data_IF_232479932585
#
_entry.id   IF_232479932585
#
_cell.length_a   1.000
_cell.length_b   1.000
_cell.length_c   1.000
_cell.angle_alpha   90.00
_cell.angle_beta   90.00
_cell.angle_gamma   90.00
#
_symmetry.space_group_name_H-M   'P 1'
#
loop_
_entity.id
_entity.type
_entity.pdbx_description
1 polymer ?
#
# COMPACT_ATOMS: atom_id res chain seq x y z
N UNK A 1 -47.78 -18.24 33.56
CA UNK A 1 -48.09 -17.67 32.69
C UNK A 1 -46.83 -17.28 31.46
N UNK A 2 -46.30 -17.44 30.53
CA UNK A 2 -47.40 -17.74 29.31
C UNK A 2 -46.88 -17.19 28.16
N UNK A 3 -46.36 -18.36 26.97
CA UNK A 3 -45.80 -17.81 26.29
C UNK A 3 -46.73 -17.92 24.91
N UNK A 4 -46.37 -16.88 23.82
CA UNK A 4 -46.71 -17.06 22.59
C UNK A 4 -45.60 -16.52 21.89
N UNK A 5 -45.53 -16.97 20.63
CA UNK A 5 -44.68 -16.85 19.12
C UNK A 5 -45.84 -15.89 18.09
N UNK A 6 -45.10 -15.28 17.42
CA UNK A 6 -45.90 -14.85 15.73
C UNK A 6 -45.47 -13.48 15.76
N UNK A 7 -45.60 -13.60 14.14
CA UNK A 7 -44.80 -12.28 13.29
C UNK A 7 -45.19 -10.81 13.34
N UNK A 8 -44.33 -10.08 13.31
CA UNK A 8 -44.98 -8.56 12.22
C UNK A 8 -45.18 -8.33 11.23
N UNK A 9 -46.44 -8.61 11.03
CA UNK A 9 -46.52 -8.19 9.61
C UNK A 9 -47.16 -6.78 9.12
N UNK A 10 -46.53 -5.92 8.87
CA UNK A 10 -46.58 -4.50 8.75
C UNK A 10 -47.73 -4.40 7.62
N UNK A 11 -49.03 -4.26 7.45
CA UNK A 11 -49.25 -3.67 6.25
C UNK A 11 -49.47 -2.07 6.27
N UNK A 12 -49.75 -1.41 5.14
CA UNK A 12 -49.70 0.03 4.93
C UNK A 12 -50.32 0.32 4.91
N UNK A 13 -50.72 1.84 5.86
CA UNK A 13 -51.87 2.41 6.42
C UNK A 13 -51.72 3.80 5.29
N UNK A 14 -52.96 3.94 4.77
CA UNK A 14 -53.35 5.28 3.41
C UNK A 14 -53.38 6.45 4.29
N UNK A 15 -52.65 7.49 4.21
CA UNK A 15 -53.25 9.01 5.15
C UNK A 15 -53.58 9.90 4.36
N UNK A 16 -54.59 10.45 4.99
CA UNK A 16 -55.11 11.76 4.29
C UNK A 16 -54.29 13.28 4.24
N UNK A 17 -54.43 14.33 3.45
CA UNK A 17 -53.94 15.66 3.39
C UNK A 17 -54.55 15.99 4.52
N UNK A 18 -53.95 17.64 5.27
CA UNK A 18 -54.31 18.47 5.79
C UNK A 18 -53.62 19.39 6.06
N UNK A 19 -53.10 20.73 6.42
CA UNK A 19 -52.92 21.80 6.33
C UNK A 19 -52.72 22.83 7.22
N UNK A 20 -52.08 23.30 7.91
CA UNK A 20 -51.85 24.77 8.94
C UNK A 20 -50.67 25.35 8.81
N UNK A 21 -50.60 26.89 8.39
CA UNK A 21 -49.33 27.90 7.92
C UNK A 21 -49.18 28.76 9.34
N UNK A 22 -47.55 28.50 9.81
CA UNK A 22 -46.74 30.18 10.36
C UNK A 22 -45.45 29.31 10.22
N UNK A 23 -44.58 30.12 10.45
CA UNK A 23 -44.24 31.90 9.87
C UNK A 23 -42.96 32.02 9.22
N UNK A 24 -42.12 32.89 9.05
CA UNK A 24 -41.02 33.03 8.54
C UNK A 24 -39.79 34.21 8.98
N UNK A 25 -38.65 33.95 8.86
CA UNK A 25 -37.83 34.66 9.37
C UNK A 25 -36.77 34.32 8.69
N UNK A 26 -35.41 34.37 8.26
CA UNK A 26 -35.11 35.93 7.63
C UNK A 26 -34.06 35.54 6.86
N UNK A 27 -33.51 36.45 6.04
CA UNK A 27 -32.42 36.01 4.70
C UNK A 27 -30.94 36.71 5.28
N UNK A 28 -29.91 35.93 5.11
CA UNK A 28 -28.40 36.21 5.20
C UNK A 28 -27.76 35.73 3.44
N UNK A 29 -27.01 36.55 3.21
CA UNK A 29 -26.59 37.08 1.58
C UNK A 29 -25.42 36.20 1.18
N UNK A 30 -25.38 35.38 0.73
CA UNK A 30 -24.49 34.92 -0.10
C UNK A 30 -24.17 34.99 -2.07
N UNK A 31 -23.02 35.80 -2.01
CA UNK A 31 -22.85 36.00 -3.54
C UNK A 31 -22.32 34.82 -4.46
N UNK A 32 -22.56 34.60 -5.66
CA UNK A 32 -21.89 33.83 -6.51
C UNK A 32 -21.85 34.48 -7.95
N UNK A 33 -20.13 34.63 -7.88
CA UNK A 33 -19.88 35.45 -9.03
C UNK A 33 -20.03 34.01 -10.16
N UNK A 34 -20.82 34.65 -11.24
CA UNK A 34 -20.83 33.91 -12.42
C UNK A 34 -20.13 34.82 -14.02
N UNK A 35 -19.11 34.14 -14.46
CA UNK A 35 -18.66 34.29 -15.85
C UNK A 35 -19.74 34.45 -17.11
N UNK A 36 -19.69 34.77 -17.76
CA UNK A 36 -20.83 34.60 -18.90
C UNK A 36 -20.43 33.78 -19.94
N UNK A 37 -21.55 33.17 -20.64
CA UNK A 37 -21.63 32.70 -21.97
C UNK A 37 -22.99 32.72 -22.62
N UNK A 38 -23.69 33.40 -23.58
CA UNK A 38 -24.90 33.53 -24.29
C UNK A 38 -26.05 33.89 -23.60
N UNK A 39 -27.16 34.63 -24.69
CA UNK A 39 -27.54 35.52 -24.12
C UNK A 39 -29.07 35.62 -24.70
N UNK A 40 -30.32 36.34 -23.99
CA UNK A 40 -31.54 36.75 -24.46
C UNK A 40 -31.97 37.37 -23.94
N UNK A 41 -32.46 38.17 -24.45
CA UNK A 41 -32.99 39.68 -24.16
C UNK A 41 -34.09 39.71 -22.45
N UNK A 42 -34.01 40.51 -21.76
CA UNK A 42 -34.99 41.53 -20.34
C UNK A 42 -36.32 41.48 -21.22
N UNK A 43 -36.98 40.51 -20.05
CA UNK A 43 -38.58 41.42 -20.18
C UNK A 43 -38.65 41.33 -19.21
N UNK A 44 -39.91 42.02 -18.17
CA UNK A 44 -39.86 42.37 -16.72
C UNK A 44 -40.85 41.05 -15.94
N UNK A 45 -40.45 40.61 -14.85
CA UNK A 45 -41.23 39.79 -14.14
C UNK A 45 -42.55 40.06 -14.00
N UNK A 46 -43.81 38.85 -14.40
CA UNK A 46 -44.88 39.30 -13.81
C UNK A 46 -44.87 38.28 -12.23
N UNK A 47 -45.45 38.32 -11.06
CA UNK A 47 -45.21 37.74 -10.10
C UNK A 47 -46.45 36.18 -10.90
N UNK A 48 -46.05 35.06 -10.71
CA UNK A 48 -46.18 33.69 -10.78
C UNK A 48 -46.16 32.89 -9.59
N UNK A 49 -46.58 32.54 -8.60
CA UNK A 49 -46.69 31.37 -7.74
C UNK A 49 -46.32 30.27 -8.53
N UNK A 50 -44.53 30.11 -8.65
CA UNK A 50 -43.91 28.96 -8.99
C UNK A 50 -44.27 27.24 -8.02
N UNK A 51 -45.34 27.11 -7.46
CA UNK A 51 -45.43 25.74 -7.32
C UNK A 51 -44.41 25.00 -7.44
N UNK A 52 -43.38 24.61 -6.67
CA UNK A 52 -42.38 23.68 -6.79
C UNK A 52 -42.81 22.76 -6.51
N UNK A 53 -43.04 21.41 -7.58
CA UNK A 53 -43.71 20.33 -7.30
C UNK A 53 -42.64 19.48 -6.94
N UNK A 54 -42.72 18.81 -5.83
CA UNK A 54 -41.53 17.67 -5.02
C UNK A 54 -41.97 16.80 -5.97
N UNK A 55 -41.73 16.50 -7.22
CA UNK A 55 -41.63 14.96 -8.05
C UNK A 55 -40.70 14.18 -7.16
N UNK A 56 -41.40 13.55 -6.43
CA UNK A 56 -41.31 11.80 -5.47
C UNK A 56 -40.87 10.95 -6.66
N UNK A 57 -39.56 10.59 -7.47
CA UNK A 57 -39.28 10.44 -8.16
C UNK A 57 -39.12 8.92 -7.16
N UNK A 58 -40.06 8.03 -7.63
CA UNK A 58 -40.06 6.61 -7.24
C UNK A 58 -38.56 6.04 -7.81
N UNK A 59 -37.83 5.55 -6.59
CA UNK A 59 -36.72 4.91 -6.93
C UNK A 59 -37.08 3.72 -7.92
N UNK A 60 -36.79 3.74 -8.61
CA UNK A 60 -36.75 2.39 -9.65
C UNK A 60 -35.44 1.65 -8.88
N UNK A 61 -36.00 0.47 -8.38
CA UNK A 61 -35.03 -0.50 -7.88
C UNK A 61 -33.85 -0.66 -9.31
N UNK A 62 -32.88 -0.49 -9.81
CA UNK A 62 -31.89 -1.01 -10.23
C UNK A 62 -31.91 -2.24 -9.96
N UNK A 63 -32.50 -3.04 -10.77
CA UNK A 63 -32.33 -4.94 -10.70
C UNK A 63 -30.79 -4.72 -12.02
N UNK A 64 -29.72 -4.87 -11.40
CA UNK A 64 -28.64 -4.79 -12.04
C UNK A 64 -28.11 -6.56 -12.27
N UNK A 65 -29.07 -6.65 -13.59
CA UNK A 65 -29.12 -7.69 -14.68
C UNK A 65 -27.78 -7.80 -15.39
N UNK A 66 -26.58 -8.68 -14.74
CA UNK A 66 -25.74 -8.67 -15.33
C UNK A 66 -25.52 -9.86 -16.30
N UNK A 67 -25.97 -9.97 -17.16
CA UNK A 67 -26.29 -10.68 -18.87
C UNK A 67 -24.94 -10.33 -19.67
N UNK A 68 -23.76 -10.49 -18.57
CA UNK A 68 -22.58 -10.16 -19.40
C UNK A 68 -22.95 -12.00 -20.40
N UNK A 69 -22.34 -12.39 -21.46
CA UNK A 69 -22.10 -13.89 -22.13
C UNK A 69 -20.70 -14.41 -20.96
N UNK A 70 -20.69 -14.93 -20.16
CA UNK A 70 -19.61 -15.76 -19.81
C UNK A 70 -19.27 -16.97 -20.89
N UNK A 71 -18.12 -17.02 -21.84
CA UNK A 71 -17.32 -17.70 -22.19
C UNK A 71 -17.53 -18.70 -20.70
N UNK A 72 -17.26 -20.09 -20.62
CA UNK A 72 -17.40 -20.64 -19.61
C UNK A 72 -16.03 -20.91 -18.77
N UNK A 73 -15.17 -19.91 -18.97
CA UNK A 73 -13.61 -20.06 -18.17
C UNK A 73 -13.65 -19.13 -17.38
N UNK A 74 -14.65 -18.34 -16.78
CA UNK A 74 -14.75 -17.96 -15.26
C UNK A 74 -14.41 -19.24 -14.39
N UNK A 75 -13.21 -18.58 -13.69
CA UNK A 75 -12.81 -19.24 -12.22
C UNK A 75 -13.93 -18.71 -11.39
N UNK A 76 -14.81 -19.89 -11.15
CA UNK A 76 -15.83 -19.55 -10.13
C UNK A 76 -14.43 -19.75 -8.24
N UNK A 77 -14.98 -18.95 -7.23
CA UNK A 77 -14.10 -18.56 -6.26
C UNK A 77 -13.42 -20.40 -6.21
N UNK A 78 -12.20 -20.89 -5.78
CA UNK A 78 -11.54 -21.80 -6.49
C UNK A 78 -11.29 -22.68 -5.02
N UNK A 79 -12.38 -24.02 -5.15
CA UNK A 79 -12.41 -24.53 -3.94
C UNK A 79 -11.58 -24.82 -3.12
N UNK A 80 -11.69 -24.63 -1.73
CA UNK A 80 -10.69 -24.42 -1.05
C UNK A 80 -9.52 -25.71 -0.98
N UNK A 81 -8.59 -25.46 -1.47
CA UNK A 81 -8.01 -26.73 -1.63
C UNK A 81 -7.06 -27.57 0.06
N UNK A 82 -7.55 -28.13 0.51
CA UNK A 82 -7.24 -28.94 1.74
C UNK A 82 -6.01 -29.42 1.87
N UNK A 83 -4.83 -29.31 0.77
CA UNK A 83 -3.79 -29.99 0.72
C UNK A 83 -2.99 -29.20 1.92
N UNK A 84 -2.89 -29.28 2.48
CA UNK A 84 -2.27 -28.41 3.97
C UNK A 84 -0.83 -29.13 4.17
N UNK A 85 -0.64 -30.07 3.49
CA UNK A 85 0.72 -30.99 3.23
C UNK A 85 1.77 -29.94 2.21
N UNK A 86 1.27 -29.29 1.22
CA UNK A 86 2.25 -28.20 0.54
C UNK A 86 2.49 -27.14 0.99
N UNK A 87 1.99 -26.88 2.27
CA UNK A 87 2.20 -25.59 3.08
C UNK A 87 2.88 -25.39 4.46
N UNK A 88 3.76 -24.44 4.40
CA UNK A 88 4.57 -24.19 5.93
C UNK A 88 4.19 -23.47 6.47
N UNK A 89 3.77 -23.48 8.33
CA UNK A 89 3.47 -22.14 8.67
C UNK A 89 4.78 -21.71 8.94
N UNK A 90 4.43 -19.86 9.14
CA UNK A 90 5.18 -18.79 9.20
C UNK A 90 4.80 -17.52 10.13
N UNK A 91 5.90 -17.36 10.89
CA UNK A 91 5.65 -15.73 11.69
C UNK A 91 6.19 -14.83 11.02
N UNK A 92 5.85 -14.03 10.85
CA UNK A 92 6.16 -12.39 10.95
C UNK A 92 7.37 -11.80 11.60
N UNK A 93 8.31 -11.51 10.97
CA UNK A 93 9.47 -10.85 11.50
C UNK A 93 9.94 -9.62 11.60
N UNK A 94 9.87 -8.73 12.86
CA UNK A 94 10.19 -7.54 13.17
C UNK A 94 11.31 -7.02 12.09
N UNK A 95 11.20 -7.06 10.85
CA UNK A 95 11.63 -6.55 9.89
C UNK A 95 11.47 -5.15 9.73
N UNK A 96 12.40 -4.12 8.94
CA UNK A 96 12.00 -2.86 8.39
C UNK A 96 12.69 -2.25 7.07
N UNK A 97 13.47 -2.97 6.70
CA UNK A 97 13.99 -2.63 4.83
C UNK A 97 14.70 -4.10 4.56
N UNK A 98 14.96 -4.36 3.46
CA UNK A 98 16.30 -4.91 2.86
C UNK A 98 16.59 -4.71 2.08
N UNK A 99 18.23 -4.72 2.04
CA UNK A 99 19.49 -4.77 0.78
C UNK A 99 19.84 -5.95 0.06
N UNK A 100 19.95 -6.21 -1.21
CA UNK A 100 20.53 -6.74 -2.01
C UNK A 100 21.89 -6.58 -2.10
N UNK A 101 22.89 -7.17 -2.21
CA UNK A 101 24.20 -7.20 -2.35
C UNK A 101 25.48 -8.22 -2.95
N UNK A 102 26.37 -8.14 -2.99
CA UNK A 102 27.41 -9.17 -3.61
C UNK A 102 27.63 -10.61 -2.37
N UNK A 103 27.30 -9.99 -0.93
CA UNK A 103 27.38 -10.74 -0.29
C UNK A 103 26.14 -11.64 0.51
N UNK A 104 25.39 -11.42 -0.55
CA UNK A 104 23.50 -11.44 -0.50
C UNK A 104 22.40 -11.11 0.26
N UNK A 105 21.71 -10.97 0.97
CA UNK A 105 21.21 -10.32 1.05
C UNK A 105 21.05 -9.87 2.90
N UNK A 106 21.15 -8.39 3.20
CA UNK A 106 20.81 -7.81 4.20
C UNK A 106 19.42 -7.49 4.74
N UNK A 107 19.14 -8.35 5.87
CA UNK A 107 17.89 -7.88 6.64
C UNK A 107 18.08 -6.49 7.63
N UNK A 108 17.33 -5.24 7.56
CA UNK A 108 17.83 -4.82 9.15
C UNK A 108 16.53 -4.86 9.05
N UNK A 109 16.76 -5.22 10.85
CA UNK A 109 15.79 -5.52 11.78
C UNK A 109 15.40 -4.19 12.88
N UNK A 110 14.36 -4.27 13.16
CA UNK A 110 13.40 -2.57 13.69
C UNK A 110 14.57 -2.46 14.94
N UNK A 111 15.36 -3.24 15.44
CA UNK A 111 15.87 -2.98 16.77
C UNK A 111 17.27 -2.49 16.33
N UNK A 112 17.70 -2.38 15.35
CA UNK A 112 18.47 -2.11 14.54
C UNK A 112 19.94 -3.06 13.91
N UNK A 113 19.73 -4.11 14.66
CA UNK A 113 20.76 -5.40 14.03
C UNK A 113 20.22 -5.50 12.42
N UNK A 114 21.16 -5.93 11.99
CA UNK A 114 21.50 -6.51 10.97
C UNK A 114 21.22 -8.02 10.32
N UNK A 115 20.71 -8.70 9.78
CA UNK A 115 21.13 -10.30 9.41
C UNK A 115 21.27 -10.41 8.17
N UNK A 116 22.70 -11.02 8.13
CA UNK A 116 23.06 -11.67 7.08
C UNK A 116 22.65 -13.11 6.28
N UNK A 117 22.03 -12.76 5.59
CA UNK A 117 21.42 -14.08 4.42
C UNK A 117 21.87 -14.45 2.97
N UNK A 118 21.91 -15.29 2.87
CA UNK A 118 22.41 -16.24 1.48
C UNK A 118 20.89 -16.98 0.95
N UNK A 119 20.88 -16.99 0.07
CA UNK A 119 20.12 -17.74 -0.87
C UNK A 119 20.20 -19.04 -0.61
N UNK A 120 19.22 -20.27 -0.14
CA UNK A 120 18.93 -21.29 0.41
C UNK A 120 19.39 -22.46 -1.21
N UNK A 121 18.72 -21.87 -2.25
CA UNK A 121 19.38 -22.53 -3.18
C UNK A 121 20.04 -21.86 -4.12
N UNK A 122 21.28 -22.72 -4.27
CA UNK A 122 22.71 -21.57 -5.32
C UNK A 122 22.33 -20.94 -6.48
N UNK A 123 21.19 -21.62 -7.27
CA UNK A 123 20.69 -21.29 -8.66
C UNK A 123 19.60 -20.49 -8.38
N UNK A 124 19.85 -19.20 -7.50
CA UNK A 124 18.79 -18.28 -7.16
C UNK A 124 18.84 -16.77 -7.92
N UNK A 125 19.44 -16.68 -8.77
CA UNK A 125 20.56 -16.11 -9.68
C UNK A 125 21.42 -14.61 -9.02
N UNK A 126 21.87 -14.49 -10.08
CA UNK A 126 23.14 -13.24 -9.73
C UNK A 126 21.96 -11.74 -9.18
N UNK A 127 22.35 -11.78 -8.03
CA UNK A 127 21.67 -10.64 -7.30
C UNK A 127 22.05 -9.28 -7.51
N UNK A 128 21.25 -8.40 -8.76
CA UNK A 128 21.53 -6.68 -8.75
C UNK A 128 21.40 -6.15 -7.26
N UNK A 129 22.22 -5.38 -7.20
CA UNK A 129 22.99 -4.37 -6.23
C UNK A 129 21.65 -3.35 -6.17
N UNK A 130 20.37 -3.19 -5.38
CA UNK A 130 19.52 -2.67 -5.22
C UNK A 130 19.18 -1.89 -4.17
N UNK A 131 18.81 -0.63 -3.81
CA UNK A 131 18.81 -0.04 -2.71
C UNK A 131 18.10 -0.65 -2.03
N UNK A 132 18.26 -0.57 -0.36
CA UNK A 132 17.32 -0.79 0.42
C UNK A 132 15.57 -0.87 -0.09
N UNK A 133 14.88 -1.79 0.64
CA UNK A 133 13.56 -1.27 -0.17
C UNK A 133 12.79 -2.03 1.14
N UNK A 134 11.26 -1.70 2.01
CA UNK A 134 10.62 -1.77 2.83
C UNK A 134 10.45 -3.31 2.61
N UNK A 135 10.26 -4.60 3.40
CA UNK A 135 10.04 -5.52 3.28
C UNK A 135 9.24 -6.38 4.51
N UNK A 136 8.35 -7.50 4.54
CA UNK A 136 7.74 -8.37 5.36
C UNK A 136 8.51 -9.45 5.07
N UNK A 137 9.01 -9.98 6.39
CA UNK A 137 9.64 -11.09 6.20
C UNK A 137 9.03 -12.39 7.06
N UNK A 138 8.52 -13.20 6.77
CA UNK A 138 8.37 -14.49 6.95
C UNK A 138 9.42 -15.49 7.18
N UNK A 139 9.36 -16.23 8.96
CA UNK A 139 9.84 -17.20 8.70
C UNK A 139 9.18 -18.36 9.04
N UNK A 140 10.02 -19.20 8.85
CA UNK A 140 9.24 -20.74 8.63
C UNK A 140 9.36 -21.70 9.54
N UNK A 141 8.10 -22.04 10.10
CA UNK A 141 8.43 -22.94 11.04
C UNK A 141 8.61 -23.94 10.91
N UNK A 142 9.09 -24.62 9.93
CA UNK A 142 9.16 -26.39 10.09
C UNK A 142 10.45 -26.25 10.34
N UNK A 143 11.09 -25.44 11.38
CA UNK A 143 12.88 -26.01 11.80
C UNK A 143 13.78 -25.80 11.22
N UNK A 144 13.50 -25.31 9.92
CA UNK A 144 14.43 -24.69 8.76
C UNK A 144 15.02 -23.97 9.65
N UNK A 145 14.31 -22.51 9.74
CA UNK A 145 14.97 -21.13 9.89
C UNK A 145 14.35 -20.36 8.82
N UNK A 146 14.30 -20.81 7.75
CA UNK A 146 14.45 -20.06 6.09
C UNK A 146 14.09 -18.78 6.13
N UNK A 147 14.03 -17.89 6.00
CA UNK A 147 13.39 -16.06 5.87
C UNK A 147 12.80 -15.93 4.40
N UNK A 148 11.56 -15.47 3.93
CA UNK A 148 10.99 -15.13 2.74
C UNK A 148 11.27 -13.42 2.84
N UNK A 149 11.41 -12.83 2.35
CA UNK A 149 11.25 -11.47 1.85
C UNK A 149 10.53 -11.36 1.00
N UNK A 150 9.39 -10.92 1.26
CA UNK A 150 8.36 -9.81 0.41
C UNK A 150 9.05 -8.74 0.34
N UNK A 151 9.28 -8.18 -0.91
CA UNK A 151 9.08 -6.83 -1.11
C UNK A 151 7.81 -5.83 -1.10
N UNK A 152 7.74 -4.83 -0.53
CA UNK A 152 6.72 -4.47 -0.58
C UNK A 152 6.55 -2.97 -0.40
N UNK A 153 5.60 -1.64 -0.60
CA UNK A 153 5.75 -0.39 -0.16
C UNK A 153 5.57 -0.29 1.22
N UNK A 154 6.44 0.91 1.45
CA UNK A 154 6.41 1.17 2.81
C UNK A 154 5.20 0.87 3.97
N UNK A 155 3.70 1.51 3.42
CA UNK A 155 2.36 1.78 4.48
C UNK A 155 2.41 0.30 4.67
N UNK A 156 2.28 -0.79 3.84
CA UNK A 156 1.94 -2.11 4.40
C UNK A 156 2.83 -2.37 5.58
N UNK A 157 3.93 -2.04 5.36
CA UNK A 157 4.79 -2.85 6.25
C UNK A 157 4.66 -2.19 7.70
N UNK A 158 4.38 -0.60 7.32
CA UNK A 158 4.28 0.09 8.64
C UNK A 158 3.28 -0.27 9.33
N UNK A 159 1.74 -0.74 8.59
CA UNK A 159 0.90 -0.89 9.34
C UNK A 159 0.57 -2.02 9.72
N UNK A 160 1.02 -3.25 9.46
CA UNK A 160 1.60 -4.43 10.20
C UNK A 160 2.72 -4.48 11.44
N UNK A 161 3.71 -3.96 11.11
CA UNK A 161 4.53 -3.55 12.54
C UNK A 161 3.90 -2.77 13.30
N UNK A 162 2.55 -2.14 12.97
CA UNK A 162 1.99 -1.23 13.92
C UNK A 162 0.68 -2.69 14.90
N UNK A 163 0.16 -3.36 13.61
CA UNK A 163 -0.97 -4.28 14.21
C UNK A 163 -0.11 -5.34 14.92
N UNK A 164 1.08 -5.76 14.62
CA UNK A 164 1.73 -6.90 15.86
C UNK A 164 2.35 -5.96 16.60
N UNK A 165 2.47 -4.96 17.04
CA UNK A 165 2.70 -4.32 18.62
C UNK A 165 1.15 -3.88 19.34
N UNK A 166 0.48 -4.47 18.87
CA UNK A 166 -0.80 -3.65 19.02
C UNK A 166 -1.38 -2.01 19.38
N UNK A 167 -0.44 -1.51 18.33
CA UNK A 167 -0.66 0.12 18.28
C UNK A 167 -2.05 0.23 17.73
N UNK A 168 -2.53 1.06 18.63
CA UNK A 168 -4.43 1.10 18.15
C UNK A 168 -3.96 2.74 16.86
N UNK A 169 -4.47 2.87 16.10
CA UNK A 169 -4.50 3.36 15.02
C UNK A 169 -5.89 4.47 15.61
N UNK A 170 -6.10 5.79 15.36
CA UNK A 170 -6.91 6.70 15.48
C UNK A 170 -8.06 6.55 14.49
N UNK A 171 -8.07 6.07 13.40
CA UNK A 171 -9.15 5.80 12.60
C UNK A 171 -8.55 4.21 12.04
N UNK A 172 -10.19 3.88 11.80
CA UNK A 172 -9.80 2.40 11.05
C UNK A 172 -9.18 2.20 9.97
N UNK A 173 -7.97 0.88 10.27
CA UNK A 173 -7.33 0.77 8.56
C UNK A 173 -8.37 -0.05 7.62
N UNK A 174 -8.09 0.23 6.66
CA UNK A 174 -8.54 -1.03 5.59
C UNK A 174 -8.72 -1.87 6.22
N UNK A 175 -7.90 -2.66 6.35
CA UNK A 175 -7.75 -4.21 7.17
C UNK A 175 -8.84 -3.94 8.49
N UNK A 176 -8.70 -3.26 8.87
CA UNK A 176 -9.88 -3.37 10.16
C UNK A 176 -11.10 -3.63 9.44
N UNK A 177 -11.54 -2.11 8.85
CA UNK A 177 -12.50 -2.13 7.89
C UNK A 177 -13.25 -3.55 7.20
N UNK A 178 -11.73 -4.16 6.52
CA UNK A 178 -12.15 -5.50 5.91
C UNK A 178 -12.50 -6.44 6.73
N UNK A 179 -11.75 -6.79 7.92
CA UNK A 179 -12.15 -7.60 8.79
C UNK A 179 -13.59 -7.60 9.90
N UNK A 180 -13.88 -6.19 9.90
CA UNK A 180 -15.20 -5.75 10.26
C UNK A 180 -16.88 -6.64 9.44
N UNK A 181 -16.01 -5.94 8.23
CA UNK A 181 -17.12 -6.59 6.97
C UNK A 181 -17.31 -7.98 7.37
N UNK A 182 -16.09 -8.78 7.11
CA UNK A 182 -15.89 -10.36 7.25
C UNK A 182 -16.71 -10.74 8.35
N UNK A 183 -16.93 -10.35 9.63
CA UNK A 183 -17.30 -10.37 10.92
C UNK A 183 -19.01 -10.17 10.78
N UNK A 184 -19.38 -9.30 9.97
CA UNK A 184 -20.68 -8.62 9.92
C UNK A 184 -21.22 -9.37 8.58
N UNK A 185 -20.55 -10.04 7.93
CA UNK A 185 -21.27 -11.23 6.54
C UNK A 185 -21.25 -12.44 7.03
N UNK A 186 -21.19 -12.72 8.41
CA UNK A 186 -21.14 -14.45 8.94
C UNK A 186 -20.26 -14.98 8.43
N UNK A 187 -18.44 -14.60 8.60
CA UNK A 187 -17.83 -15.35 7.88
C UNK A 187 -16.82 -15.05 8.93
N UNK A 188 -15.47 -15.99 8.79
CA UNK A 188 -14.45 -15.97 9.57
C UNK A 188 -13.51 -16.32 9.08
N UNK A 189 -12.29 -15.35 9.28
CA UNK A 189 -10.64 -16.01 8.72
C UNK A 189 -10.12 -17.27 8.82
N UNK A 190 -10.27 -18.06 7.98
CA UNK A 190 -9.48 -19.43 8.46
C UNK A 190 -7.76 -19.16 8.21
N UNK A 191 -7.56 -19.33 6.85
CA UNK A 191 -5.82 -19.27 7.01
C UNK A 191 -5.65 -18.05 6.06
N UNK A 192 -4.41 -17.30 5.84
CA UNK A 192 -3.56 -17.00 4.65
C UNK A 192 -2.61 -18.34 3.96
N UNK A 193 -2.22 -17.91 2.97
CA UNK A 193 -1.43 -18.78 1.88
C UNK A 193 -0.63 -17.78 1.07
N UNK A 194 0.40 -17.90 1.13
CA UNK A 194 1.54 -17.53 -0.06
C UNK A 194 1.89 -18.53 -0.87
N UNK A 195 0.96 -18.49 -2.13
CA UNK A 195 0.54 -19.85 -3.22
C UNK A 195 1.94 -19.45 -4.21
N UNK A 196 2.23 -18.74 -4.89
CA UNK A 196 3.41 -19.09 -6.16
C UNK A 196 3.98 -17.42 -6.08
N UNK A 197 5.00 -17.47 -6.73
CA UNK A 197 5.59 -16.33 -7.79
C UNK A 197 5.62 -16.61 -8.84
N UNK A 198 5.34 -15.39 -9.97
CA UNK A 198 5.41 -15.28 -11.37
C UNK A 198 6.29 -13.85 -12.05
N UNK A 199 7.00 -13.82 -12.35
CA UNK A 199 7.42 -12.94 -12.62
C UNK A 199 8.40 -11.86 -11.94
N UNK A 200 8.90 -12.68 -10.65
CA UNK A 200 9.28 -11.76 -8.99
C UNK A 200 8.31 -11.45 -8.49
N UNK A 201 6.93 -11.18 -9.08
CA UNK A 201 5.69 -10.82 -7.98
C UNK A 201 5.23 -12.36 -7.26
N UNK A 202 5.39 -12.00 -5.92
CA UNK A 202 4.36 -13.20 -4.69
C UNK A 202 2.58 -12.83 -4.92
N UNK A 203 2.16 -13.96 -4.67
CA UNK A 203 0.59 -13.98 -4.88
C UNK A 203 0.25 -14.89 -3.35
N UNK A 204 -1.11 -14.33 -2.84
CA UNK A 204 -1.52 -15.25 -2.09
C UNK A 204 -3.10 -14.95 -1.72
N UNK A 205 -3.26 -16.02 -1.34
CA UNK A 205 -4.80 -16.36 -1.06
C UNK A 205 -5.40 -16.50 0.81
N UNK A 206 -6.23 -15.60 0.70
CA UNK A 206 -7.42 -15.30 1.93
C UNK A 206 -8.52 -16.49 1.87
N UNK A 207 -8.18 -16.70 3.16
CA UNK A 207 -9.55 -18.25 2.79
C UNK A 207 -10.41 -18.02 4.27
N UNK A 208 -11.51 -17.70 4.09
CA UNK A 208 -12.53 -17.72 4.79
C UNK A 208 -13.55 -18.80 4.50
N UNK A 209 -14.33 -19.29 6.16
CA UNK A 209 -15.39 -19.93 5.94
C UNK A 209 -16.90 -19.37 7.13
N UNK A 210 -17.61 -19.84 6.28
CA UNK A 210 -19.16 -19.51 7.15
C UNK A 210 -18.87 -19.23 9.00
N UNK A 211 -19.34 -19.10 9.53
CA UNK A 211 -19.73 -19.11 11.46
C UNK A 211 -20.76 -19.98 11.37
N UNK A 212 -20.05 -21.35 11.83
CA UNK A 212 -20.92 -22.51 11.99
C UNK A 212 -21.39 -23.85 11.03
N UNK A 213 -21.00 -23.02 9.41
CA UNK A 213 -20.66 -24.08 8.71
C UNK A 213 -19.49 -24.07 7.94
N UNK A 214 -18.44 -24.84 8.55
CA UNK A 214 -16.98 -24.84 7.91
C UNK A 214 -16.94 -25.28 6.85
N UNK A 215 -17.82 -26.48 5.99
CA UNK A 215 -17.95 -26.61 4.78
C UNK A 215 -18.38 -25.83 3.88
N UNK A 216 -18.77 -24.35 4.03
CA UNK A 216 -19.24 -22.97 3.70
C UNK A 216 -17.63 -22.26 3.27
N UNK A 217 -16.70 -23.13 2.44
CA UNK A 217 -15.37 -22.19 2.62
C UNK A 217 -15.13 -21.51 1.39
N UNK A 218 -14.72 -20.31 1.19
CA UNK A 218 -14.69 -19.45 -0.16
C UNK A 218 -12.91 -19.02 0.08
N UNK A 219 -12.25 -18.51 -1.07
CA UNK A 219 -11.06 -18.18 -1.13
C UNK A 219 -11.38 -16.84 -1.88
N UNK A 220 -10.42 -15.85 -1.62
CA UNK A 220 -9.96 -14.67 -2.24
C UNK A 220 -8.29 -14.35 -2.75
N UNK A 221 -8.11 -14.27 -3.86
CA UNK A 221 -6.72 -13.33 -4.70
C UNK A 221 -6.66 -12.22 -3.91
N UNK A 222 -5.31 -12.16 -3.18
CA UNK A 222 -4.73 -11.06 -2.40
C UNK A 222 -3.20 -10.84 -2.95
N UNK A 223 -2.70 -9.34 -2.64
CA UNK A 223 -0.90 -9.42 -2.66
C UNK A 223 -1.39 -9.91 -1.50
N UNK A 224 0.28 -10.73 -1.06
CA UNK A 224 0.71 -11.00 -0.08
C UNK A 224 0.87 -10.41 1.29
N UNK A 225 0.83 -8.72 0.67
CA UNK A 225 1.16 -7.93 1.91
C UNK A 225 -0.14 -7.46 2.54
N UNK A 226 -1.40 -7.73 1.70
CA UNK A 226 -2.64 -7.22 2.47
C UNK A 226 -3.23 -8.68 2.82
N UNK A 227 -3.23 -9.41 2.86
CA UNK A 227 -3.53 -10.75 3.32
C UNK A 227 -2.70 -11.15 4.34
N UNK A 228 -1.36 -10.99 4.96
CA UNK A 228 -0.48 -10.68 5.57
C UNK A 228 -0.97 -10.10 6.86
N UNK A 229 -1.67 -8.76 6.82
CA UNK A 229 -2.19 -7.68 7.54
C UNK A 229 -3.29 -8.01 7.78
N UNK A 230 -4.20 -8.79 7.16
CA UNK A 230 -5.47 -9.35 7.57
C UNK A 230 -5.33 -10.58 8.16
N UNK A 231 -4.45 -11.12 8.17
CA UNK A 231 -4.10 -12.53 8.98
C UNK A 231 -3.67 -12.05 10.70
N UNK A 232 -2.73 -11.36 10.66
CA UNK A 232 -2.11 -10.70 11.74
C UNK A 232 -3.46 -10.30 12.66
N UNK A 233 -4.50 -8.97 12.02
CA UNK A 233 -5.38 -8.71 12.64
C UNK A 233 -6.28 -9.69 13.23
N UNK A 234 -6.81 -10.56 11.77
CA UNK A 234 -7.50 -11.65 12.82
C UNK A 234 -6.99 -12.94 13.57
N UNK A 235 -6.06 -12.92 13.81
CA UNK A 235 -4.45 -13.85 14.59
C UNK A 235 -4.92 -15.60 14.06
N UNK A 236 -4.73 -15.46 12.43
CA UNK A 236 -5.01 -16.50 11.71
C UNK A 236 -3.71 -16.96 11.69
N UNK A 237 -3.59 -18.41 11.24
CA UNK A 237 -2.12 -18.74 10.64
C UNK A 237 -1.64 -17.93 9.13
N UNK A 238 -0.22 -17.91 9.19
CA UNK A 238 0.20 -17.45 7.74
C UNK A 238 0.89 -19.30 7.10
N UNK A 239 0.28 -19.25 6.02
CA UNK A 239 1.27 -20.18 5.17
C UNK A 239 1.84 -19.98 4.55
N UNK A 240 3.18 -20.46 4.20
CA UNK A 240 3.89 -20.49 2.63
C UNK A 240 3.71 -21.85 2.04
N UNK A 241 3.57 -21.75 0.92
CA UNK A 241 3.88 -23.27 0.06
C UNK A 241 5.61 -23.84 0.56
N UNK A 242 5.45 -24.96 0.48
CA UNK A 242 7.05 -25.49 0.61
C UNK A 242 7.77 -25.08 -0.77
N UNK A 243 7.62 -25.71 -1.72
CA UNK A 243 8.46 -25.45 -2.85
C UNK A 243 8.79 -24.41 -2.95
N UNK A 244 7.90 -22.40 -3.09
CA UNK A 244 8.13 -21.49 -2.53
C UNK A 244 8.80 -21.32 -1.88
N UNK A 245 8.53 -21.78 -0.41
CA UNK A 245 9.91 -21.38 0.95
C UNK A 245 11.39 -21.86 1.00
N UNK A 246 11.19 -23.02 -0.13
CA UNK A 246 12.67 -23.65 -0.07
C UNK A 246 13.38 -23.47 -1.62
N UNK A 247 12.66 -22.40 -2.22
CA UNK A 247 12.88 -21.80 -3.30
C UNK A 247 13.86 -20.75 -3.10
N UNK A 248 13.11 -20.03 -2.82
CA UNK A 248 12.82 -18.33 -2.49
C UNK A 248 13.50 -18.07 -1.33
N UNK A 249 13.48 -18.55 -0.21
CA UNK A 249 14.00 -18.98 1.17
C UNK A 249 15.17 -18.60 1.20
N UNK A 250 15.64 -17.64 2.30
CA UNK A 250 17.23 -17.20 2.82
C UNK A 250 17.81 -18.15 3.70
N UNK A 251 18.76 -18.26 3.86
CA UNK A 251 19.52 -18.61 5.04
C UNK A 251 19.79 -17.79 5.71
N UNK A 252 20.11 -17.19 7.24
CA UNK A 252 21.03 -16.64 8.25
C UNK A 252 22.29 -17.10 8.16
N UNK A 253 23.59 -16.27 8.01
CA UNK A 253 24.57 -16.72 8.19
C UNK A 253 25.41 -16.20 9.64
N UNK A 254 25.40 -14.54 9.73
CA UNK A 254 25.65 -13.82 10.69
C UNK A 254 24.69 -13.32 11.14
N UNK A 255 24.62 -13.09 12.80
CA UNK A 255 23.07 -12.52 13.11
C UNK A 255 24.40 -11.50 14.39
N UNK A 256 24.58 -10.55 14.09
CA UNK A 256 25.91 -9.51 13.71
C UNK A 256 24.46 -8.09 14.85
N UNK A 257 25.16 -7.96 16.12
CA UNK A 257 25.02 -7.18 16.72
C UNK A 257 26.66 -6.77 16.45
N UNK A 258 26.19 -5.59 15.04
CA UNK A 258 27.49 -4.34 14.68
C UNK A 258 27.28 -3.54 16.26
N UNK A 259 27.88 -4.31 17.32
CA UNK A 259 28.56 -3.13 18.22
C UNK A 259 29.35 -2.48 17.68
N UNK A 260 29.22 -1.19 18.54
CA UNK A 260 30.30 -0.06 18.15
C UNK A 260 31.24 0.07 19.78
N UNK A 261 32.15 -0.97 18.70
CA UNK A 261 33.45 -1.03 19.73
C UNK A 261 34.38 -0.56 18.92
N UNK A 262 35.18 0.77 19.30
CA UNK A 262 36.48 1.29 18.98
C UNK A 262 37.53 0.22 19.32
N UNK A 263 37.88 0.02 18.67
CA UNK A 263 39.34 -0.30 19.53
C UNK A 263 40.81 0.87 19.06
N UNK A 264 41.10 1.58 20.83
CA UNK A 264 41.70 2.42 20.48
C UNK A 264 42.89 2.41 20.77
N UNK A 265 43.84 3.27 19.94
CA UNK A 265 45.34 2.82 19.63
C UNK A 265 45.71 1.41 18.73
N UNK A 266 46.95 1.80 17.77
CA UNK A 266 47.08 3.15 17.34
C UNK A 266 46.95 2.69 15.43
N UNK A 267 46.94 3.36 14.67
CA UNK A 267 46.72 3.05 13.19
C UNK A 267 46.16 3.84 11.75
N UNK A 268 45.75 5.31 11.65
CA UNK A 268 45.39 5.72 10.36
C UNK A 268 44.40 5.58 10.23
N UNK A 269 43.75 6.69 10.98
CA UNK A 269 42.78 7.31 10.20
C UNK A 269 41.77 7.07 8.98
N UNK A 270 40.76 6.63 9.16
CA UNK A 270 39.65 7.01 8.45
C UNK A 270 38.18 6.81 8.57
N UNK A 271 37.31 7.91 9.05
CA UNK A 271 36.13 8.42 9.46
C UNK A 271 36.08 9.09 10.57
N UNK A 272 35.57 9.89 10.36
CA UNK A 272 35.31 10.88 11.18
C UNK A 272 35.36 12.59 11.08
N UNK A 273 35.31 13.11 9.32
CA UNK A 273 35.02 14.26 8.61
C UNK A 273 34.17 14.18 7.32
N UNK A 274 32.55 13.28 7.63
CA UNK A 274 32.42 13.84 6.45
C UNK A 274 30.12 14.52 6.33
N UNK A 275 30.49 15.33 7.18
CA UNK A 275 29.66 16.51 7.21
C UNK A 275 29.44 17.57 7.22
N UNK A 276 30.98 18.04 6.92
CA UNK A 276 31.85 19.50 7.96
C UNK A 276 31.74 20.11 6.05
N UNK A 277 31.15 21.12 5.79
CA UNK A 277 31.44 21.91 4.58
C UNK A 277 32.56 22.37 4.19
N UNK A 278 33.49 21.77 3.24
CA UNK A 278 34.57 21.95 2.98
C UNK A 278 35.18 23.44 2.55
N UNK A 279 34.13 23.68 2.73
CA UNK A 279 34.13 25.82 2.34
C UNK A 279 34.66 25.73 0.85
N UNK A 280 34.50 24.96 0.21
CA UNK A 280 35.20 24.79 -1.28
C UNK A 280 34.16 24.58 -2.35
N UNK A 281 33.58 25.54 -2.98
CA UNK A 281 32.92 24.66 -4.25
C UNK A 281 33.04 23.74 -5.36
N UNK A 282 32.40 22.62 -4.29
CA UNK A 282 32.19 21.26 -5.51
C UNK A 282 31.62 22.06 -6.57
N UNK A 283 32.17 20.90 -7.68
CA UNK A 283 31.72 21.03 -8.84
C UNK A 283 29.84 20.36 -9.04
N UNK A 284 29.51 19.62 -7.97
CA UNK A 284 28.45 18.92 -7.66
C UNK A 284 27.32 20.08 -7.30
N UNK A 285 27.57 21.25 -6.67
CA UNK A 285 26.96 22.38 -5.75
C UNK A 285 26.56 22.68 -7.43
N UNK A 286 27.76 23.31 -7.63
CA UNK A 286 27.41 23.97 -8.98
C UNK A 286 26.37 23.66 -10.30
N UNK A 287 26.93 22.31 -10.12
CA UNK A 287 25.98 21.71 -11.14
C UNK A 287 24.27 21.88 -10.13
N UNK A 288 24.34 21.41 -9.15
CA UNK A 288 22.62 21.57 -8.51
C UNK A 288 22.26 23.02 -8.53
N UNK A 289 23.49 23.56 -8.44
CA UNK A 289 22.36 25.30 -8.45
C UNK A 289 22.46 25.68 -9.65
N UNK A 290 23.28 25.25 -10.63
CA UNK A 290 22.26 26.22 -12.38
C UNK A 290 21.30 25.02 -12.14
N UNK A 291 21.03 23.79 -12.33
CA UNK A 291 19.65 23.14 -12.29
C UNK A 291 18.59 23.55 -11.21
N UNK A 292 18.68 23.77 -10.38
CA UNK A 292 17.77 24.80 -9.14
C UNK A 292 17.19 25.84 -10.05
N UNK A 293 18.28 26.77 -10.37
CA UNK A 293 17.86 28.07 -10.92
C UNK A 293 16.95 27.79 -12.44
N UNK A 294 17.70 26.92 -13.13
CA UNK A 294 16.50 26.55 -13.98
C UNK A 294 15.67 26.44 -14.20
N UNK A 295 15.23 25.53 -13.01
CA UNK A 295 13.70 25.02 -12.73
C UNK A 295 12.59 26.50 -12.14
N UNK A 296 13.77 26.85 -11.20
CA UNK A 296 12.78 28.64 -10.81
C UNK A 296 12.14 28.69 -11.76
N UNK A 297 13.23 29.09 -13.00
CA UNK A 297 13.33 30.28 -14.39
C UNK A 297 12.06 29.47 -14.75
N UNK A 298 11.70 28.18 -15.37
CA UNK A 298 10.37 27.62 -15.86
C UNK A 298 9.37 27.70 -14.94
N UNK A 299 9.42 27.91 -13.47
CA UNK A 299 8.31 27.84 -12.86
C UNK A 299 7.79 29.40 -12.71
N UNK A 300 8.48 30.83 -12.97
CA UNK A 300 8.40 31.71 -13.24
C UNK A 300 7.84 32.09 -14.65
N UNK A 301 7.97 31.61 -15.74
CA UNK A 301 7.76 31.46 -16.91
C UNK A 301 8.78 32.36 -17.30
N UNK A 302 9.92 32.80 -17.06
CA UNK A 302 11.01 33.36 -17.59
C UNK A 302 11.73 32.29 -18.37
N UNK A 303 11.16 31.97 -19.81
CA UNK A 303 11.84 31.26 -20.67
C UNK A 303 13.39 31.59 -21.12
N UNK A 304 13.67 32.98 -21.07
CA UNK A 304 15.13 33.43 -21.71
C UNK A 304 16.45 32.82 -20.26
N UNK A 305 15.57 33.14 -19.15
CA UNK A 305 16.25 33.00 -18.41
C UNK A 305 16.70 31.09 -18.05
N UNK A 306 16.01 30.67 -18.07
CA UNK A 306 16.28 28.90 -18.85
C UNK A 306 16.57 28.62 -19.63
N UNK A 307 16.27 29.32 -20.72
CA UNK A 307 17.66 28.79 -21.74
C UNK A 307 19.00 29.52 -21.08
N UNK A 308 19.41 30.69 -20.80
CA UNK A 308 20.64 31.16 -20.06
C UNK A 308 21.48 30.11 -19.33
N UNK A 309 20.45 29.31 -18.33
CA UNK A 309 20.51 28.50 -17.56
C UNK A 309 21.15 27.46 -17.57
N UNK A 310 19.92 26.75 -18.78
CA UNK A 310 20.58 25.35 -19.48
C UNK A 310 21.95 25.57 -20.29
N UNK A 311 22.39 26.18 -20.96
CA UNK A 311 23.61 26.76 -21.97
C UNK A 311 24.64 26.54 -20.75
N UNK A 312 25.25 27.29 -19.90
CA UNK A 312 25.67 27.17 -19.21
C UNK A 312 25.66 25.77 -17.78
N UNK A 313 24.57 25.15 -18.16
CA UNK A 313 24.70 23.61 -17.26
C UNK A 313 25.43 23.13 -18.72
N UNK A 314 25.03 23.15 -19.70
CA UNK A 314 26.12 22.00 -20.96
C UNK A 314 27.10 22.45 -21.01
N UNK A 315 27.41 23.57 -20.96
CA UNK A 315 29.36 24.06 -20.60
C UNK A 315 30.00 23.44 -19.42
N UNK A 316 28.91 23.21 -18.38
CA UNK A 316 30.00 22.87 -16.78
C UNK A 316 29.70 21.62 -17.90
N UNK A 317 29.13 21.19 -18.06
CA UNK A 317 29.00 18.59 -18.37
C UNK A 317 30.24 18.47 -19.59
N UNK A 318 30.28 20.20 -20.44
CA UNK A 318 31.09 19.59 -21.62
C UNK A 318 32.55 19.58 -21.24
N UNK A 319 32.70 20.58 -20.22
CA UNK A 319 34.01 20.44 -19.79
C UNK A 319 34.55 19.30 -19.06
N UNK A 320 33.50 18.51 -18.05
CA UNK A 320 33.65 17.28 -17.43
C UNK A 320 34.02 16.46 -18.10
N UNK A 321 33.71 16.38 -19.15
CA UNK A 321 33.93 15.41 -20.57
C UNK A 321 35.03 15.46 -21.40
N UNK A 322 35.69 16.76 -21.08
CA UNK A 322 37.00 16.76 -21.65
C UNK A 322 37.90 16.55 -20.65
N UNK A 323 37.77 16.43 -19.33
CA UNK A 323 39.02 16.51 -18.04
C UNK A 323 39.12 14.74 -18.15
N UNK A 324 37.55 14.14 -17.71
CA UNK A 324 37.60 12.60 -18.07
C UNK A 324 38.64 11.69 -19.50
N UNK A 325 38.95 12.49 -20.32
CA UNK A 325 39.48 11.80 -21.15
C UNK A 325 41.00 12.44 -21.33
N UNK A 326 41.87 13.58 -20.25
CA UNK A 326 43.10 13.41 -20.04
C UNK A 326 43.82 12.10 -18.98
N UNK A 327 43.00 11.45 -18.48
CA UNK A 327 43.28 9.95 -17.50
C UNK A 327 43.57 8.87 -18.29
N UNK A 328 43.54 8.62 -19.65
CA UNK A 328 43.57 7.49 -20.10
C UNK A 328 44.25 7.90 -21.51
N UNK A 329 45.41 8.35 -21.21
CA UNK A 329 47.22 7.49 -21.54
C UNK A 329 48.22 7.54 -20.77
#
# INVERSE_FOLDING_TARGET
>A
MGSLKGPVVCHPVLAKVGSVPMSMIGPMIARCVRSEFWGLACTKPKASVFSCHINYRRCKTVHCSFNSPSDGTGNMAENFDENDEDYVNSSVVEAVEVKSGTDGFLIKMRDGRHLRCTHNNPHGGLLPDYAPHPAIVLKMEDGTGLLLPIIVLEMPSVLLMAAMRNVQIARPTLYQVVKEMIDKMGYQVRVVRVTKRVHEAYFAQLYLSKVGNEAECMSFDLRPSDAINIAVRCKVPIQVNKYLAYSDGMRVIESGKLSTQSPGSDGLLFTAELDRPSGKPCIETKEFNLLHNMLKAVVDERYQDAALWRDKLNQLRAGKNVNNRSWTL
#
